data_IF_553174242148
#
_entry.id   IF_553174242148
#
_cell.length_a   1.000
_cell.length_b   1.000
_cell.length_c   1.000
_cell.angle_alpha   90.00
_cell.angle_beta   90.00
_cell.angle_gamma   90.00
#
_symmetry.space_group_name_H-M   'P 1'
#
loop_
_entity.id
_entity.type
_entity.pdbx_description
1 polymer ?
#
# COMPACT_ATOMS: atom_id res chain seq x y z
N UNK A 1 19.59 -22.76 14.09
CA UNK A 1 19.93 -21.47 14.33
C UNK A 1 20.71 -21.32 12.86
N UNK A 2 21.84 -21.62 12.49
CA UNK A 2 22.53 -21.09 11.52
C UNK A 2 21.48 -21.17 10.32
N UNK A 3 21.00 -22.47 9.75
CA UNK A 3 20.69 -22.66 8.68
C UNK A 3 19.15 -21.65 8.79
N UNK A 4 18.27 -21.93 9.79
CA UNK A 4 17.10 -20.90 9.91
C UNK A 4 17.61 -19.48 9.13
N UNK A 5 18.62 -19.15 9.46
CA UNK A 5 18.75 -17.88 9.44
C UNK A 5 18.83 -17.52 7.56
N UNK A 6 19.84 -18.73 7.18
CA UNK A 6 20.01 -18.43 5.80
C UNK A 6 18.66 -18.39 4.97
N UNK A 7 18.25 -19.52 5.34
CA UNK A 7 16.71 -19.94 5.06
C UNK A 7 16.05 -18.17 4.93
N UNK A 8 15.71 -17.75 6.24
CA UNK A 8 15.14 -16.45 6.19
C UNK A 8 15.64 -15.55 5.45
N UNK A 9 17.06 -15.35 4.91
CA UNK A 9 17.61 -14.10 3.74
C UNK A 9 17.41 -14.52 2.62
N UNK A 10 16.84 -16.02 2.28
CA UNK A 10 16.39 -16.34 0.85
C UNK A 10 15.19 -16.25 0.91
N UNK A 11 14.29 -16.21 1.72
CA UNK A 11 12.78 -16.36 1.76
C UNK A 11 12.55 -14.75 1.49
N UNK A 12 13.49 -14.07 2.10
CA UNK A 12 13.55 -12.77 1.78
C UNK A 12 13.58 -12.02 0.46
N UNK A 13 14.88 -12.44 -0.17
CA UNK A 13 15.14 -12.10 -1.75
C UNK A 13 14.36 -12.53 -2.78
N UNK A 14 13.62 -14.25 -2.50
CA UNK A 14 12.57 -14.81 -3.07
C UNK A 14 11.57 -13.22 -2.93
N UNK A 15 11.38 -12.76 -2.17
CA UNK A 15 10.01 -11.91 -1.78
C UNK A 15 10.08 -10.75 -2.89
N UNK A 16 11.80 -10.28 -2.60
CA UNK A 16 11.65 -9.14 -3.05
C UNK A 16 11.76 -9.33 -4.78
N UNK A 17 12.32 -10.36 -5.70
CA UNK A 17 12.41 -10.96 -7.00
C UNK A 17 10.76 -10.91 -7.05
N UNK A 18 9.87 -11.73 -6.54
CA UNK A 18 8.70 -11.65 -6.73
C UNK A 18 7.74 -10.15 -6.74
N UNK A 19 8.14 -9.46 -6.05
CA UNK A 19 7.46 -8.02 -5.68
C UNK A 19 7.67 -7.11 -7.16
N UNK A 20 9.28 -7.25 -7.70
CA UNK A 20 9.45 -7.06 -8.92
C UNK A 20 8.96 -7.67 -9.96
N UNK A 21 9.00 -8.69 -10.20
CA UNK A 21 7.70 -9.31 -11.27
C UNK A 21 6.34 -8.59 -11.17
N UNK A 22 6.33 -9.36 -9.76
CA UNK A 22 4.36 -8.47 -9.81
C UNK A 22 4.38 -7.31 -10.36
N UNK A 23 5.21 -6.38 -10.14
CA UNK A 23 5.04 -4.61 -10.09
C UNK A 23 5.18 -4.45 -11.58
N UNK A 24 5.91 -5.45 -12.27
CA UNK A 24 5.68 -5.16 -14.03
C UNK A 24 4.55 -5.47 -14.71
N UNK A 25 3.81 -6.43 -13.93
CA UNK A 25 2.73 -7.30 -14.89
C UNK A 25 1.68 -6.96 -14.23
N UNK A 26 1.43 -6.73 -12.94
CA UNK A 26 0.11 -6.18 -12.48
C UNK A 26 -0.26 -4.98 -11.67
N UNK A 27 1.05 -4.15 -11.88
CA UNK A 27 0.86 -2.29 -11.36
C UNK A 27 0.16 -1.89 -12.32
N UNK A 28 -0.97 -1.11 -11.39
CA UNK A 28 -1.72 0.03 -12.37
C UNK A 28 -0.96 1.31 -11.88
N UNK A 29 0.01 1.97 -12.82
CA UNK A 29 0.67 2.56 -12.33
C UNK A 29 -0.26 4.27 -13.39
N UNK A 30 -0.18 5.65 -12.22
CA UNK A 30 -1.31 6.62 -12.21
C UNK A 30 -0.22 7.88 -11.80
N UNK A 31 -0.84 8.93 -12.56
CA UNK A 31 -0.03 10.59 -11.79
C UNK A 31 -1.28 11.00 -10.71
N UNK A 32 -0.18 11.95 -9.45
CA UNK A 32 -0.83 12.20 -8.88
C UNK A 32 -0.64 13.88 -8.85
N UNK A 33 -1.09 14.50 -8.08
CA UNK A 33 -0.74 15.75 -8.02
C UNK A 33 0.78 15.82 -7.29
N UNK A 34 1.78 14.52 -6.51
CA UNK A 34 2.88 14.66 -6.07
C UNK A 34 3.61 13.87 -6.52
N UNK A 35 3.27 13.56 -7.73
CA UNK A 35 4.04 12.68 -8.63
C UNK A 35 3.38 11.13 -9.19
N UNK A 36 4.53 10.69 -10.00
CA UNK A 36 4.14 9.17 -10.02
C UNK A 36 3.56 8.40 -8.97
N UNK A 37 2.54 7.32 -8.61
CA UNK A 37 1.98 6.63 -8.24
C UNK A 37 1.68 5.15 -8.71
N UNK A 38 1.57 4.01 -8.04
CA UNK A 38 0.85 2.68 -8.27
C UNK A 38 -0.05 2.32 -7.20
N UNK A 39 -0.76 1.78 -8.13
CA UNK A 39 -1.78 0.38 -7.35
C UNK A 39 -1.10 -0.82 -7.59
N UNK A 40 -1.08 -2.01 -6.75
CA UNK A 40 -0.76 -3.12 -6.77
C UNK A 40 -2.06 -4.16 -5.87
N UNK A 41 -2.41 -5.09 -6.60
CA UNK A 41 -2.89 -6.20 -5.74
C UNK A 41 -2.30 -7.06 -5.84
N UNK A 42 -1.75 -7.61 -4.14
CA UNK A 42 -0.49 -8.51 -4.06
C UNK A 42 -0.63 -8.71 -2.21
N UNK A 43 0.04 -10.12 -2.17
CA UNK A 43 -0.19 -10.53 -0.94
C UNK A 43 1.51 -9.88 -0.32
N UNK A 44 2.45 -9.66 -1.14
CA UNK A 44 3.55 -9.51 -1.01
C UNK A 44 3.63 -8.06 -0.07
N UNK A 45 4.39 -7.89 0.68
CA UNK A 45 4.91 -6.26 1.64
C UNK A 45 5.91 -5.92 0.90
N UNK A 46 6.65 -6.41 0.00
CA UNK A 46 7.85 -5.89 0.03
C UNK A 46 7.25 -4.84 -1.68
N UNK A 47 6.58 -5.30 -1.97
CA UNK A 47 5.84 -4.17 -3.01
C UNK A 47 6.01 -2.67 -3.03
N UNK A 48 5.75 -2.65 -1.40
CA UNK A 48 5.29 -1.02 -1.01
C UNK A 48 6.87 -0.52 -0.80
N UNK A 49 7.91 -1.22 -0.13
CA UNK A 49 8.72 -0.71 0.01
C UNK A 49 10.14 -0.48 -0.94
N UNK A 50 9.77 -1.88 -2.41
CA UNK A 50 10.26 -1.35 -3.30
C UNK A 50 9.94 -0.30 -4.31
N UNK A 51 8.52 -0.18 -4.27
CA UNK A 51 7.78 1.40 -4.97
C UNK A 51 8.40 2.46 -4.16
N UNK A 52 8.93 2.72 -2.77
CA UNK A 52 9.48 3.58 -2.18
C UNK A 52 10.68 4.04 -3.02
N UNK A 53 11.77 3.11 -2.91
CA UNK A 53 12.87 2.99 -3.28
C UNK A 53 12.94 3.30 -4.96
N UNK A 54 11.73 2.80 -6.34
CA UNK A 54 12.11 3.41 -7.33
C UNK A 54 11.53 4.46 -7.47
N UNK A 55 11.25 5.10 -6.27
CA UNK A 55 10.79 6.84 -6.64
C UNK A 55 9.39 7.07 -6.62
N UNK A 56 8.44 6.27 -6.59
CA UNK A 56 7.10 6.32 -6.56
C UNK A 56 6.82 7.27 -5.21
N UNK A 57 6.11 8.43 -5.66
CA UNK A 57 5.48 9.21 -4.44
C UNK A 57 4.58 8.94 -4.02
N UNK A 58 3.53 8.22 -4.35
CA UNK A 58 2.10 7.31 -3.63
C UNK A 58 2.50 5.68 -3.73
N UNK A 59 2.16 4.85 -3.15
CA UNK A 59 2.31 3.39 -3.32
C UNK A 59 0.64 2.69 -2.50
N UNK A 60 0.01 2.19 -3.29
CA UNK A 60 -1.32 1.28 -3.40
C UNK A 60 -0.73 0.07 -2.67
N UNK A 61 -1.03 -0.92 -1.94
CA UNK A 61 -1.35 -2.07 -1.69
C UNK A 61 -2.59 -2.54 -1.29
N UNK A 62 -3.32 -3.57 -2.26
CA UNK A 62 -4.27 -4.16 -1.94
C UNK A 62 -4.05 -5.81 -1.37
N UNK A 63 -4.29 -6.30 -0.25
CA UNK A 63 -4.02 -7.87 -0.48
C UNK A 63 -5.33 -8.18 -0.74
N UNK A 64 -5.54 -8.97 -1.74
CA UNK A 64 -6.58 -9.86 -2.52
C UNK A 64 -7.47 -10.79 -1.81
N UNK A 65 -7.08 -11.59 -0.80
CA UNK A 65 -7.05 -12.42 -0.06
C UNK A 65 -8.08 -12.11 1.68
N UNK A 66 -7.58 -10.72 2.24
CA UNK A 66 -7.60 -10.22 3.24
C UNK A 66 -8.69 -9.11 2.88
N UNK A 67 -8.39 -8.31 2.06
CA UNK A 67 -9.06 -6.95 1.47
C UNK A 67 -8.33 -5.92 2.80
N UNK A 68 -7.01 -5.93 2.78
CA UNK A 68 -6.56 -5.47 3.28
C UNK A 68 -5.97 -4.09 2.42
N UNK A 69 -5.70 -2.85 2.79
CA UNK A 69 -5.49 -1.86 2.08
C UNK A 69 -4.54 -0.90 2.89
N UNK A 70 -2.98 -0.74 2.38
CA UNK A 70 -1.69 -0.13 2.69
C UNK A 70 -1.46 0.86 1.86
N UNK A 71 -1.80 2.02 1.63
CA UNK A 71 -1.29 3.22 1.09
C UNK A 71 -0.05 3.61 1.57
N UNK A 72 1.19 4.17 1.19
CA UNK A 72 2.16 4.47 1.55
C UNK A 72 2.78 5.49 1.04
N UNK A 73 3.44 6.89 1.37
CA UNK A 73 3.50 7.96 0.25
C UNK A 73 5.02 8.07 0.38
N UNK A 74 5.96 8.62 -0.14
CA UNK A 74 7.48 9.45 0.21
C UNK A 74 7.52 9.95 1.29
N UNK A 75 8.54 9.97 2.35
CA UNK A 75 8.08 11.16 3.65
C UNK A 75 9.31 12.55 3.24
N UNK A 76 8.15 13.06 2.30
CA UNK A 76 8.20 14.27 1.84
C UNK A 76 7.75 14.82 2.74
N UNK A 77 7.70 16.41 3.17
CA UNK A 77 6.85 16.77 3.49
C UNK A 77 6.07 17.97 2.42
N UNK A 78 6.11 18.05 1.70
CA UNK A 78 5.08 18.14 0.32
C UNK A 78 4.00 17.27 0.21
N UNK A 79 4.11 15.93 0.56
CA UNK A 79 3.09 14.86 0.67
C UNK A 79 2.16 14.93 1.56
N UNK A 80 1.11 15.05 1.48
CA UNK A 80 0.40 14.58 2.87
C UNK A 80 -1.20 13.72 2.62
N UNK A 81 -1.03 12.62 2.98
CA UNK A 81 -2.27 11.66 3.05
C UNK A 81 -3.66 11.89 3.82
N UNK A 82 -3.76 13.06 4.59
CA UNK A 82 -4.80 13.81 4.96
C UNK A 82 -6.17 13.78 4.37
N UNK A 83 -5.85 14.38 3.05
CA UNK A 83 -7.00 14.40 2.11
C UNK A 83 -7.36 13.00 1.43
N UNK A 84 -7.05 12.06 1.34
CA UNK A 84 -6.86 10.42 0.78
C UNK A 84 -7.84 10.27 1.98
N UNK A 85 -7.03 10.52 3.09
CA UNK A 85 -7.61 9.28 4.59
C UNK A 85 -9.37 10.26 4.61
N UNK A 86 -9.66 11.59 4.59
CA UNK A 86 -10.93 12.00 4.89
C UNK A 86 -11.97 11.18 3.34
N UNK A 87 -11.83 11.24 2.39
CA UNK A 87 -12.32 10.88 1.42
C UNK A 87 -12.71 9.42 1.37
N UNK A 88 -11.61 8.69 1.69
CA UNK A 88 -11.47 7.41 1.96
C UNK A 88 -12.63 6.84 3.05
N UNK A 89 -12.35 7.61 3.92
CA UNK A 89 -13.52 7.34 5.17
C UNK A 89 -14.88 8.12 4.68
N UNK A 90 -14.72 8.63 4.24
CA UNK A 90 -16.27 9.04 3.83
C UNK A 90 -16.93 8.29 2.84
N UNK A 91 -16.20 7.47 2.09
CA UNK A 91 -16.81 6.45 1.02
C UNK A 91 -16.95 5.18 1.81
N UNK A 92 -16.07 4.84 2.18
CA UNK A 92 -16.66 3.38 2.95
C UNK A 92 -16.23 3.66 4.74
N UNK A 93 -17.38 4.30 5.05
CA UNK A 93 -17.84 4.27 6.96
C UNK A 93 -17.29 3.64 7.61
N UNK A 94 -17.90 2.13 6.83
CA UNK A 94 -17.84 0.71 7.40
C UNK A 94 -16.55 0.39 8.28
N UNK A 95 -15.31 0.55 6.81
CA UNK A 95 -13.97 -0.12 7.05
C UNK A 95 -13.80 0.79 8.16
N UNK A 96 -12.71 0.38 8.56
CA UNK A 96 -11.26 0.63 9.80
C UNK A 96 -10.34 1.38 9.06
N UNK A 97 -10.34 2.49 8.86
CA UNK A 97 -9.34 3.40 8.43
C UNK A 97 -8.39 4.02 9.57
N UNK A 98 -7.28 4.18 9.16
CA UNK A 98 -6.34 4.44 10.16
C UNK A 98 -5.18 5.00 9.75
N UNK A 99 -4.90 6.83 9.77
CA UNK A 99 -3.67 7.72 9.36
C UNK A 99 -2.36 7.62 10.36
N UNK A 100 -1.79 7.37 9.92
CA UNK A 100 -0.55 7.36 10.67
C UNK A 100 -0.34 8.74 10.98
N UNK A 101 0.33 9.17 12.38
CA UNK A 101 0.56 10.62 12.98
C UNK A 101 1.59 11.10 11.01
N UNK A 102 2.83 10.50 10.97
CA UNK A 102 3.68 11.31 10.01
C UNK A 102 2.90 11.80 8.35
N UNK A 103 1.38 11.22 7.98
CA UNK A 103 0.14 11.70 7.44
C UNK A 103 1.00 10.78 6.24
N UNK A 104 2.01 10.26 6.01
CA UNK A 104 2.49 9.97 4.76
C UNK A 104 2.14 8.15 4.50
N UNK A 105 1.20 7.49 5.95
CA UNK A 105 0.34 6.20 5.46
C UNK A 105 -0.65 5.80 5.89
N UNK A 106 -1.46 5.51 5.40
CA UNK A 106 -2.95 5.06 5.82
C UNK A 106 -2.82 3.33 5.65
N UNK A 107 -3.89 2.98 6.83
CA UNK A 107 -3.53 1.48 7.14
C UNK A 107 -5.04 1.38 6.86
N UNK A 108 -5.90 0.32 6.42
CA UNK A 108 -7.41 -0.23 7.04
C UNK A 108 -6.67 -1.97 6.37
N UNK A 109 -6.84 -2.74 7.91
CA UNK A 109 -6.11 -3.86 8.26
C UNK A 109 -5.34 -3.99 8.78
N UNK A 110 -5.39 -4.52 9.93
CA UNK A 110 -3.86 -5.11 10.75
C UNK A 110 -3.94 -6.58 11.60
N UNK A 111 -3.25 -7.30 11.09
CA UNK A 111 -3.10 -8.78 11.95
C UNK A 111 -2.81 -8.19 13.23
N UNK A 112 -2.84 -7.51 14.27
CA UNK A 112 -2.84 -7.21 15.70
C UNK A 112 -4.20 -6.41 16.18
N UNK A 113 -5.28 -6.32 15.20
CA UNK A 113 -6.34 -6.21 15.62
C UNK A 113 -7.45 -6.88 15.00
N UNK A 114 -8.28 -7.88 15.64
CA UNK A 114 -9.00 -8.70 15.17
C UNK A 114 -10.53 -8.05 14.86
N UNK A 115 -10.52 -7.09 15.61
CA UNK A 115 -12.01 -6.38 15.16
C UNK A 115 -11.72 -4.83 14.21
N UNK A 116 -10.93 -5.33 13.22
CA UNK A 116 -10.73 -4.55 12.07
C UNK A 116 -11.85 -4.90 10.69
N UNK A 117 -12.28 -4.22 10.60
CA UNK A 117 -13.13 -3.74 9.10
C UNK A 117 -12.16 -3.42 7.83
N UNK A 118 -11.71 -4.85 7.17
CA UNK A 118 -11.44 -4.45 5.74
C UNK A 118 -12.21 -3.63 4.83
N UNK A 119 -11.67 -2.93 3.93
CA UNK A 119 -12.59 -1.63 3.21
C UNK A 119 -13.18 -2.77 1.35
N UNK A 120 -14.34 -2.58 1.53
CA UNK A 120 -15.11 -3.23 0.51
C UNK A 120 -14.80 -2.29 -1.22
N UNK A 121 -13.65 -1.02 -1.13
CA UNK A 121 -13.19 -0.16 -2.21
C UNK A 121 -12.45 -1.34 -2.86
N UNK A 122 -12.59 -1.27 -4.54
CA UNK A 122 -11.92 -2.04 -5.20
C UNK A 122 -9.93 -1.24 -5.28
N UNK A 123 -9.06 -1.77 -5.66
CA UNK A 123 -7.89 -0.86 -6.05
C UNK A 123 -8.15 0.22 -7.26
N UNK A 124 -8.94 -0.32 -7.94
CA UNK A 124 -9.59 1.05 -8.52
C UNK A 124 -10.41 2.30 -8.46
N UNK A 125 -11.04 1.74 -7.62
CA UNK A 125 -11.89 2.97 -6.87
C UNK A 125 -10.69 3.80 -6.02
N UNK A 126 -10.08 2.80 -5.45
CA UNK A 126 -9.20 3.87 -4.41
C UNK A 126 -8.28 4.64 -5.62
N UNK A 127 -7.57 3.72 -6.33
CA UNK A 127 -6.69 5.18 -7.45
C UNK A 127 -7.46 5.74 -8.10
N UNK A 128 -8.77 5.81 -8.14
CA UNK A 128 -9.60 7.12 -8.85
C UNK A 128 -9.65 7.95 -7.89
N UNK A 129 -9.93 7.72 -6.62
CA UNK A 129 -10.31 8.93 -5.05
C UNK A 129 -9.02 9.75 -5.43
N UNK A 130 -7.56 8.81 -5.68
CA UNK A 130 -6.15 9.34 -5.72
C UNK A 130 -6.07 10.28 -6.75
N UNK A 131 -6.53 9.99 -7.83
CA UNK A 131 -6.37 10.77 -9.05
C UNK A 131 -7.27 11.96 -8.76
N UNK A 132 -8.31 12.65 -8.22
CA UNK A 132 -8.84 13.32 -8.15
C UNK A 132 -8.65 14.41 -7.14
N UNK A 133 -7.74 14.46 -5.86
CA UNK A 133 -7.01 14.96 -5.19
C UNK A 133 -5.54 15.56 -5.28
#
# INVERSE_FOLDING_TARGET
>A
LGMEALDGIYKTFQNKVWAEKEMKEKAVEFETKWGKAFGIETTNDETVHLGQKMGYSVVIRRDPRKGYVRIKSLPKDDINLTPVYNTLKHKDPAATWFLHASRHMILNGSAKNPDMKPTTLSLSQIVDEIKKI
#
